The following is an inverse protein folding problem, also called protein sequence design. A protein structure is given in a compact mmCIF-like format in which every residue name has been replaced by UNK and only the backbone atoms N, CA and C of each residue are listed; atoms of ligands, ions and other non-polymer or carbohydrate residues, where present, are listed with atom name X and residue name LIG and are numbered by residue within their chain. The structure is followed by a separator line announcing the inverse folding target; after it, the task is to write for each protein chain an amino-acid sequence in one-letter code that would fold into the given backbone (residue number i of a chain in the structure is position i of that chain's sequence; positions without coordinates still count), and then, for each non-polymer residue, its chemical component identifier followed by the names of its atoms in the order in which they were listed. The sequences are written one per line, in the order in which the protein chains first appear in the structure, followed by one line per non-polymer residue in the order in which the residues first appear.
data_IF_826396122376
#
_entry.id   IF_826396122376
#
_cell.length_a   1.000
_cell.length_b   1.000
_cell.length_c   1.000
_cell.angle_alpha   90.00
_cell.angle_beta   90.00
_cell.angle_gamma   90.00
#
_symmetry.space_group_name_H-M   'P 1'
#
loop_
_entity.id
_entity.type
_entity.pdbx_description
1 polymer ?
#
# COMPACT_ATOMS: atom_id res chain seq x y z
N UNK A 1 28.16 8.45 10.78
CA UNK A 1 27.99 7.51 9.84
C UNK A 1 26.87 7.76 9.37
N UNK A 2 26.12 8.69 9.10
CA UNK A 2 24.19 8.32 8.74
C UNK A 2 24.73 7.82 7.39
N UNK A 3 23.80 6.48 7.55
CA UNK A 3 23.10 5.98 6.23
C UNK A 3 21.99 6.70 5.08
N UNK A 4 22.70 7.09 4.04
CA UNK A 4 21.75 7.79 3.31
C UNK A 4 20.48 7.01 3.11
N UNK A 5 18.95 7.38 3.74
CA UNK A 5 18.01 6.75 2.89
C UNK A 5 17.62 8.19 2.35
N UNK A 6 17.60 8.15 1.09
CA UNK A 6 17.49 10.04 0.70
C UNK A 6 17.49 9.67 -0.59
N UNK A 7 16.07 8.92 -1.26
CA UNK A 7 15.80 9.33 -2.58
C UNK A 7 15.69 11.10 -2.68
N UNK A 8 16.71 11.52 -3.25
CA UNK A 8 17.24 13.09 -3.12
C UNK A 8 15.73 13.57 -4.10
N UNK A 9 14.89 14.15 -2.63
CA UNK A 9 14.08 15.15 -3.00
C UNK A 9 14.87 16.30 -3.29
N UNK A 10 15.93 16.75 -4.51
CA UNK A 10 16.31 17.85 -4.52
C UNK A 10 15.02 18.74 -5.21
N UNK A 11 14.51 18.61 -5.91
CA UNK A 11 13.82 19.32 -6.55
C UNK A 11 12.59 19.57 -5.43
N UNK A 12 12.62 21.01 -5.37
CA UNK A 12 11.44 22.17 -4.09
C UNK A 12 9.90 21.28 -4.56
N UNK A 13 9.24 21.33 -5.45
CA UNK A 13 7.88 21.04 -5.80
C UNK A 13 7.67 19.96 -5.13
N UNK A 14 8.98 18.54 -5.64
CA UNK A 14 8.66 17.29 -5.15
C UNK A 14 8.40 17.09 -3.43
N UNK A 15 9.24 18.26 -3.01
CA UNK A 15 9.50 18.11 -1.77
C UNK A 15 8.65 18.44 -0.75
N UNK A 16 7.97 19.84 -1.39
CA UNK A 16 6.71 20.51 -0.96
C UNK A 16 5.47 19.53 -1.30
N UNK A 17 5.10 18.44 -2.20
CA UNK A 17 4.53 17.64 -2.15
C UNK A 17 4.55 16.14 -1.10
N UNK A 18 5.41 16.29 -0.58
CA UNK A 18 6.20 14.73 0.11
C UNK A 18 5.63 15.69 1.55
N UNK A 19 6.07 17.15 1.69
CA UNK A 19 6.01 17.57 3.08
C UNK A 19 4.58 18.10 3.93
N UNK A 20 3.69 18.13 2.39
CA UNK A 20 2.13 18.14 2.38
C UNK A 20 1.55 16.94 2.55
N UNK A 21 1.97 15.67 2.18
CA UNK A 21 1.50 14.64 2.54
C UNK A 21 1.43 14.11 3.90
N UNK A 22 2.76 14.33 4.42
CA UNK A 22 2.95 13.74 5.72
C UNK A 22 2.28 14.92 6.84
N UNK A 23 2.03 16.59 6.46
CA UNK A 23 1.05 17.31 7.07
C UNK A 23 0.14 17.15 7.33
N UNK A 24 -0.92 15.84 6.37
CA UNK A 24 -1.95 15.45 6.21
C UNK A 24 -1.84 14.54 7.27
N UNK A 25 -1.03 13.65 8.08
CA UNK A 25 -1.41 12.52 8.65
C UNK A 25 -0.40 12.91 10.33
N UNK A 26 0.56 14.02 10.13
CA UNK A 26 1.29 14.16 11.07
C UNK A 26 2.69 13.22 11.24
N UNK A 27 2.50 12.01 11.19
CA UNK A 27 3.98 11.16 10.88
C UNK A 27 4.25 10.81 9.38
N UNK A 28 5.55 10.45 9.44
CA UNK A 28 6.53 10.05 8.55
C UNK A 28 6.13 8.45 8.32
N UNK A 29 5.72 8.19 8.11
CA UNK A 29 5.96 6.36 7.15
C UNK A 29 7.27 5.65 7.33
N UNK A 30 8.48 6.79 7.05
CA UNK A 30 9.72 6.18 6.31
C UNK A 30 10.39 6.19 8.32
N UNK A 31 10.27 7.23 8.71
CA UNK A 31 10.48 7.40 10.36
C UNK A 31 9.88 6.31 11.40
N UNK A 32 8.60 5.75 11.25
CA UNK A 32 8.54 4.61 12.02
C UNK A 32 9.25 3.24 12.12
N UNK A 33 9.04 2.54 13.60
CA UNK A 33 9.68 1.66 14.00
C UNK A 33 8.97 0.50 13.42
N UNK A 34 9.68 -0.78 12.70
CA UNK A 34 8.71 -1.69 12.58
C UNK A 34 7.87 -2.70 13.43
N UNK A 35 8.26 -2.49 14.15
CA UNK A 35 7.71 -2.68 16.23
C UNK A 35 5.76 -2.28 16.06
N UNK A 36 6.02 -0.62 15.26
CA UNK A 36 4.44 0.19 15.97
C UNK A 36 3.54 -0.41 14.26
N UNK A 37 4.40 -1.10 13.29
CA UNK A 37 3.31 -1.88 12.66
C UNK A 37 2.17 -3.17 12.34
N UNK A 38 1.27 -3.46 11.87
CA UNK A 38 0.17 -4.04 11.93
C UNK A 38 0.65 -5.19 10.85
N UNK A 39 1.09 -6.76 11.07
CA UNK A 39 0.91 -7.35 10.10
C UNK A 39 0.33 -8.14 9.57
N UNK A 40 -1.05 -8.18 10.59
CA UNK A 40 -2.30 -9.08 10.36
C UNK A 40 -3.09 -8.34 9.20
N UNK A 41 -3.70 -9.54 8.47
CA UNK A 41 -4.18 -9.04 6.52
C UNK A 41 -5.59 -8.37 7.27
N UNK A 42 -6.59 -9.21 8.29
CA UNK A 42 -7.98 -8.45 8.35
C UNK A 42 -7.92 -7.40 9.13
N UNK A 43 -6.83 -6.81 9.54
CA UNK A 43 -6.91 -5.36 9.86
C UNK A 43 -6.64 -4.05 9.03
N UNK A 44 -6.49 -5.15 7.37
CA UNK A 44 -6.28 -3.91 6.56
C UNK A 44 -7.49 -3.24 6.29
N UNK A 45 -7.22 -2.14 5.48
CA UNK A 45 -8.16 -1.29 4.63
C UNK A 45 -8.91 -2.18 3.68
N UNK A 46 -10.35 -2.26 3.71
CA UNK A 46 -11.06 -3.11 2.92
C UNK A 46 -10.85 -2.06 1.68
N UNK A 47 -10.45 -2.98 0.35
CA UNK A 47 -9.74 -3.07 -0.74
C UNK A 47 -10.59 -3.47 -2.18
N UNK A 48 -11.45 -2.85 -2.59
CA UNK A 48 -12.16 -3.94 -3.77
C UNK A 48 -11.29 -3.28 -5.18
N UNK A 49 -11.86 -4.06 -6.27
CA UNK A 49 -11.07 -3.68 -7.55
C UNK A 49 -11.89 -2.03 -8.04
N UNK A 50 -12.78 -1.64 -7.84
CA UNK A 50 -13.43 -0.55 -8.23
C UNK A 50 -12.75 0.67 -7.58
N UNK A 51 -12.56 0.25 -6.28
CA UNK A 51 -11.36 1.28 -5.58
C UNK A 51 -9.94 1.45 -6.21
N UNK A 52 -9.51 0.53 -6.61
CA UNK A 52 -8.39 0.86 -7.65
C UNK A 52 -8.50 1.40 -8.67
N UNK A 53 -9.57 0.95 -9.23
CA UNK A 53 -9.82 1.51 -10.77
C UNK A 53 -10.53 3.12 -10.43
N UNK A 54 -10.63 3.49 -9.11
CA UNK A 54 -11.20 4.98 -9.37
C UNK A 54 -9.83 5.71 -9.16
N UNK A 55 -9.03 5.27 -8.06
CA UNK A 55 -7.56 5.96 -7.58
C UNK A 55 -6.73 6.03 -8.62
N UNK A 56 -6.22 4.62 -9.65
CA UNK A 56 -5.65 4.82 -11.04
C UNK A 56 -6.04 5.08 -12.10
N UNK A 57 -7.21 5.19 -12.56
CA UNK A 57 -7.61 5.35 -13.89
C UNK A 57 -8.42 6.92 -13.72
N UNK A 58 -9.60 6.84 -12.60
CA UNK A 58 -10.39 7.82 -12.68
C UNK A 58 -9.82 9.05 -11.92
N UNK A 59 -9.07 8.83 -10.85
CA UNK A 59 -8.88 9.93 -10.31
C UNK A 59 -7.36 11.10 -10.44
N UNK A 60 -7.31 12.32 -10.12
CA UNK A 60 -6.58 12.76 -10.54
C UNK A 60 -5.64 13.12 -9.05
N UNK A 61 -4.14 13.31 -9.50
CA UNK A 61 -3.28 14.05 -7.97
C UNK A 61 -3.67 15.05 -7.57
N UNK A 62 -4.02 14.71 -6.11
CA UNK A 62 -4.19 15.83 -5.30
C UNK A 62 -3.73 16.96 -5.80
N UNK A 63 -2.09 17.00 -5.66
CA UNK A 63 -0.71 18.02 -6.02
C UNK A 63 -0.18 18.35 -7.48
N UNK A 64 -0.61 17.48 -8.78
CA UNK A 64 -0.47 17.79 -9.93
C UNK A 64 -1.49 18.03 -10.30
N UNK A 65 -3.25 17.68 -10.19
CA UNK A 65 -4.15 17.65 -10.84
C UNK A 65 -3.76 17.08 -12.38
N UNK A 66 -2.92 16.14 -11.98
CA UNK A 66 -2.72 15.17 -13.77
C UNK A 66 -3.42 14.01 -13.45
N UNK A 67 -4.12 13.27 -14.37
CA UNK A 67 -4.90 12.02 -13.65
C UNK A 67 -3.66 11.29 -14.54
N UNK A 68 -4.10 9.93 -13.40
CA UNK A 68 -3.05 8.74 -13.53
C UNK A 68 -3.18 7.33 -14.70
N UNK A 69 -4.27 7.83 -15.82
CA UNK A 69 -4.21 7.36 -17.17
C UNK A 69 -3.26 6.63 -17.45
N UNK A 70 -2.18 7.58 -17.65
CA UNK A 70 -1.01 6.52 -18.66
C UNK A 70 -0.76 5.91 -18.20
N UNK A 71 -0.91 5.23 -16.91
CA UNK A 71 -0.30 3.92 -16.13
C UNK A 71 -1.40 2.79 -17.47
N UNK A 72 -2.67 2.77 -17.53
CA UNK A 72 -3.35 2.04 -17.86
C UNK A 72 -2.46 1.33 -18.88
N UNK A 73 -2.35 1.85 -20.05
CA UNK A 73 -1.28 0.66 -20.91
C UNK A 73 -0.22 -0.14 -20.39
N UNK A 74 0.29 0.05 -19.32
CA UNK A 74 1.63 -0.43 -18.64
C UNK A 74 0.89 -1.55 -17.79
N UNK A 75 -0.21 -1.62 -16.98
CA UNK A 75 -0.30 -2.68 -15.83
C UNK A 75 -0.49 -3.77 -16.52
N UNK A 76 -1.23 -4.40 -17.50
CA UNK A 76 -1.06 -5.79 -17.57
C UNK A 76 0.38 -6.78 -17.80
N UNK A 77 1.13 -6.41 -18.07
CA UNK A 77 2.81 -6.88 -18.12
C UNK A 77 3.57 -6.46 -16.96
N UNK A 78 3.34 -5.39 -16.30
CA UNK A 78 4.00 -4.98 -15.31
C UNK A 78 3.77 -5.08 -13.87
N UNK A 79 2.21 -5.52 -13.41
CA UNK A 79 2.17 -5.71 -12.55
C UNK A 79 2.49 -7.67 -12.38
N UNK A 80 1.84 -8.08 -13.25
CA UNK A 80 2.28 -9.37 -13.29
C UNK A 80 3.75 -10.02 -12.70
N UNK A 81 4.73 -9.15 -12.98
CA UNK A 81 6.22 -9.06 -12.98
C UNK A 81 6.69 -8.66 -11.66
N UNK A 82 6.28 -7.71 -11.61
CA UNK A 82 6.39 -6.74 -9.54
C UNK A 82 5.56 -7.73 -8.39
N UNK A 83 4.96 -8.85 -8.69
CA UNK A 83 4.23 -9.60 -7.63
C UNK A 83 5.58 -10.80 -6.43
N UNK A 84 6.41 -10.99 -7.30
CA UNK A 84 8.01 -11.73 -6.34
C UNK A 84 8.18 -11.67 -4.84
N UNK A 85 7.41 -10.47 -4.34
CA UNK A 85 7.64 -10.05 -2.35
C UNK A 85 6.87 -8.63 -2.50
N UNK A 86 5.75 -9.09 -1.99
CA UNK A 86 5.02 -7.61 -1.56
C UNK A 86 4.36 -8.24 0.17
N UNK A 87 5.30 -7.39 1.23
CA UNK A 87 5.14 -7.53 2.28
C UNK A 87 4.34 -5.84 2.71
N UNK A 88 3.67 -6.20 3.55
CA UNK A 88 2.66 -4.91 3.47
C UNK A 88 2.41 -4.81 5.37
N UNK A 89 1.96 -3.70 5.70
CA UNK A 89 1.88 -3.04 7.13
C UNK A 89 0.95 -2.76 7.15
N UNK A 90 0.56 -1.92 8.10
CA UNK A 90 -0.57 -0.69 8.44
C UNK A 90 -0.16 -0.54 10.00
N UNK A 91 -0.45 1.45 9.72
CA UNK A 91 -0.30 2.17 10.91
C UNK A 91 -1.98 2.90 11.38
N UNK A 92 -2.46 2.55 12.49
CA UNK A 92 -3.60 4.00 12.34
C UNK A 92 -2.96 4.97 13.29
N UNK A 93 -3.65 5.89 12.54
CA UNK A 93 -3.15 7.65 12.72
C UNK A 93 -4.57 8.15 13.08
N UNK A 94 -3.88 9.09 14.30
CA UNK A 94 -5.00 9.76 15.24
C UNK A 94 -5.54 11.17 14.82
N UNK A 95 -5.02 11.44 14.09
CA UNK A 95 -5.44 13.05 13.47
C UNK A 95 -6.77 13.57 12.80
N UNK A 96 -7.04 12.87 11.92
CA UNK A 96 -7.89 13.22 11.32
C UNK A 96 -8.89 12.11 10.75
N UNK A 97 -10.17 11.86 10.45
CA UNK A 97 -10.99 10.79 10.36
C UNK A 97 -10.46 9.64 9.58
N UNK A 98 -10.36 8.26 10.32
CA UNK A 98 -10.44 7.36 9.71
C UNK A 98 -9.37 6.54 9.15
N UNK A 99 -8.29 7.73 8.46
CA UNK A 99 -7.08 7.45 7.48
C UNK A 99 -6.14 6.26 8.22
N UNK A 100 -5.44 5.04 7.63
CA UNK A 100 -4.50 4.73 7.96
C UNK A 100 -3.48 5.14 6.69
N UNK A 101 -2.56 4.57 7.45
CA UNK A 101 -1.11 4.09 6.70
C UNK A 101 -0.74 2.77 6.34
N UNK A 102 -0.88 2.48 4.81
CA UNK A 102 -0.40 1.62 4.34
C UNK A 102 0.99 1.59 3.56
N UNK A 103 2.07 0.53 4.08
CA UNK A 103 3.17 0.62 3.56
C UNK A 103 3.18 -1.14 3.03
N UNK A 104 4.23 -0.71 2.28
CA UNK A 104 5.01 -2.41 2.29
C UNK A 104 6.68 -2.23 1.59
N UNK A 105 7.08 -3.25 1.03
CA UNK A 105 8.25 -3.56 0.44
C UNK A 105 7.96 -4.29 -0.73
N UNK A 106 8.30 -3.72 -1.77
CA UNK A 106 7.78 -4.21 -3.12
C UNK A 106 9.23 -3.99 -4.10
N UNK A 107 9.50 -5.40 -4.71
CA UNK A 107 10.79 -5.83 -5.50
C UNK A 107 10.74 -5.17 -6.93
N UNK A 108 11.57 -4.42 -7.50
CA UNK A 108 11.30 -4.48 -8.93
C UNK A 108 11.23 -5.11 -10.16
N UNK A 109 10.36 -5.42 -11.02
CA UNK A 109 10.09 -5.87 -12.16
C UNK A 109 11.19 -6.72 -12.72
N UNK A 110 11.84 -5.79 -13.10
CA UNK A 110 12.95 -6.28 -14.11
C UNK A 110 14.60 -6.22 -13.50
N UNK A 111 14.94 -6.06 -12.06
CA UNK A 111 16.18 -5.97 -11.58
C UNK A 111 15.92 -6.26 -10.10
N UNK A 112 16.05 -7.40 -9.74
CA UNK A 112 15.35 -8.00 -8.81
C UNK A 112 16.75 -8.23 -7.87
N UNK A 113 18.18 -8.14 -8.22
CA UNK A 113 18.86 -7.53 -7.41
C UNK A 113 19.13 -6.18 -6.74
N UNK A 114 18.66 -5.63 -7.11
CA UNK A 114 17.97 -3.80 -6.29
C UNK A 114 17.42 -3.80 -5.49
N UNK A 115 18.06 -2.96 -4.22
CA UNK A 115 16.98 -3.05 -3.04
C UNK A 115 15.50 -2.61 -3.23
N UNK A 116 14.12 -3.68 -2.49
CA UNK A 116 13.02 -3.36 -3.04
C UNK A 116 12.92 -1.92 -2.38
N UNK A 117 12.00 -1.26 -3.06
CA UNK A 117 11.17 -0.18 -2.71
C UNK A 117 10.00 0.06 -1.54
N UNK A 118 9.96 0.95 -1.20
CA UNK A 118 9.14 0.82 0.27
C UNK A 118 7.90 1.74 -0.11
N UNK A 119 6.60 1.45 -1.00
CA UNK A 119 5.44 2.44 -1.27
C UNK A 119 4.35 2.04 -0.31
N UNK A 120 4.58 3.47 0.09
CA UNK A 120 2.76 3.75 1.07
C UNK A 120 1.91 4.58 0.29
N UNK A 121 0.58 4.47 1.11
CA UNK A 121 -0.72 4.68 0.36
C UNK A 121 -0.93 5.18 2.06
N UNK A 122 -2.31 6.15 1.63
CA UNK A 122 -3.26 7.18 3.07
C UNK A 122 -4.18 6.66 2.40
N UNK A 123 -5.06 5.60 3.06
CA UNK A 123 -6.10 5.06 2.69
C UNK A 123 -7.02 5.21 3.50
N UNK A 124 -8.37 5.63 3.94
CA UNK A 124 -9.40 5.11 4.49
C UNK A 124 -10.07 3.71 4.55
N UNK A 125 -10.45 3.55 6.04
CA UNK A 125 -10.76 1.73 6.07
C UNK A 125 -11.79 1.51 4.93
N UNK A 126 -12.64 2.13 4.20
CA UNK A 126 -13.87 2.00 3.03
C UNK A 126 -12.90 1.88 2.01
N UNK A 127 -11.93 1.87 2.04
CA UNK A 127 -10.94 1.84 0.77
C UNK A 127 -10.48 3.06 -0.19
N UNK A 128 -11.15 3.77 0.30
CA UNK A 128 -10.35 5.14 -0.61
C UNK A 128 -9.27 5.50 -0.28
N UNK A 129 -8.75 5.66 -1.08
CA UNK A 129 -7.20 6.44 -1.42
C UNK A 129 -7.23 7.47 -1.52
N UNK A 130 -6.34 8.29 -0.68
CA UNK A 130 -6.04 10.06 -0.58
C UNK A 130 -4.45 10.66 -1.40
N UNK A 131 -3.81 9.62 -1.15
CA UNK A 131 -2.64 9.96 -1.83
C UNK A 131 -1.73 8.78 -1.31
N UNK A 132 -0.50 8.59 -2.26
CA UNK A 132 0.72 7.82 -2.38
C UNK A 132 1.64 8.34 -2.79
N UNK A 133 2.80 7.43 -2.12
CA UNK A 133 4.28 7.53 -2.49
C UNK A 133 5.09 6.49 -2.34
N UNK A 134 5.83 6.52 -3.40
CA UNK A 134 7.18 5.42 -3.86
C UNK A 134 8.71 6.22 -3.95
N UNK A 135 9.44 5.50 -3.25
CA UNK A 135 10.81 5.47 -2.95
C UNK A 135 11.38 5.49 -4.72
N UNK A 136 10.69 5.05 -5.62
CA UNK A 136 10.79 4.82 -7.06
C UNK A 136 10.69 6.29 -8.49
N UNK A 137 12.02 6.73 -8.97
CA UNK A 137 11.53 7.79 -10.09
C UNK A 137 10.18 7.75 -10.24
N UNK A 138 9.31 7.06 -10.45
CA UNK A 138 8.15 7.33 -11.33
C UNK A 138 6.90 7.24 -9.93
N UNK A 139 7.34 7.29 -8.30
CA UNK A 139 6.51 7.09 -7.31
C UNK A 139 6.44 8.96 -6.64
N UNK A 140 7.15 9.63 -7.49
CA UNK A 140 7.16 10.96 -6.75
C UNK A 140 5.65 11.09 -7.66
N UNK A 141 4.90 10.75 -8.37
CA UNK A 141 3.63 11.43 -9.15
C UNK A 141 2.58 10.53 -8.50
N UNK A 142 2.71 9.91 -7.50
CA UNK A 142 1.47 9.01 -6.40
C UNK A 142 1.07 7.52 -7.09
N UNK A 143 1.11 7.26 -8.65
CA UNK A 143 0.93 5.94 -9.54
C UNK A 143 1.71 5.41 -10.07
N UNK A 144 2.96 5.07 -9.20
CA UNK A 144 4.34 4.22 -10.04
C UNK A 144 3.20 2.47 -9.81
N UNK A 145 3.55 1.69 -10.69
CA UNK A 145 3.31 0.20 -10.46
C UNK A 145 3.66 -0.02 -9.08
N UNK A 146 4.30 0.49 -8.54
CA UNK A 146 4.90 -0.09 -7.17
C UNK A 146 3.73 -0.06 -6.27
N UNK A 147 2.74 1.02 -6.21
CA UNK A 147 1.42 1.74 -5.34
C UNK A 147 0.55 0.81 -6.20
N UNK A 148 0.62 0.44 -7.50
CA UNK A 148 -0.76 -0.09 -8.15
C UNK A 148 -0.01 -1.62 -7.00
N UNK A 149 0.44 -2.05 -7.47
CA UNK A 149 1.09 -3.74 -6.61
C UNK A 149 1.17 -3.64 -4.84
N UNK A 150 0.89 -2.75 -4.49
CA UNK A 150 0.68 -2.26 -3.14
C UNK A 150 -1.19 -2.60 -3.01
N UNK A 151 -1.95 -1.81 -3.82
CA UNK A 151 -3.31 -1.55 -4.04
C UNK A 151 -3.66 -2.88 -4.12
N UNK A 152 -3.30 -3.64 -5.28
CA UNK A 152 -3.85 -5.51 -5.64
C UNK A 152 -3.83 -5.89 -4.78
N UNK A 153 -2.35 -6.11 -3.80
CA UNK A 153 -1.84 -6.75 -2.58
C UNK A 153 -2.92 -6.74 -2.08
N UNK A 154 -3.06 -5.74 -0.87
CA UNK A 154 -4.86 -5.74 -0.27
C UNK A 154 -6.02 -5.90 -0.65
N UNK A 155 -6.42 -5.90 -2.02
CA UNK A 155 -7.56 -6.22 -2.30
C UNK A 155 -7.79 -7.79 -2.70
N UNK A 156 -6.31 -8.27 -3.14
CA UNK A 156 -6.46 -10.08 -2.98
C UNK A 156 -6.31 -10.62 -1.38
N UNK A 157 -5.97 -9.62 -0.69
CA UNK A 157 -5.71 -10.20 0.91
C UNK A 157 -7.36 -10.09 1.05
N UNK A 158 -8.07 -9.37 0.73
CA UNK A 158 -9.23 -9.01 1.16
C UNK A 158 -9.91 -9.95 0.19
N UNK A 159 -10.13 -10.61 -0.51
CA UNK A 159 -10.76 -11.83 -1.58
C UNK A 159 -10.31 -13.02 -1.49
N UNK A 160 -9.03 -13.27 -0.79
CA UNK A 160 -8.52 -14.53 -0.53
C UNK A 160 -9.38 -14.57 0.98
N UNK A 161 -9.30 -13.90 2.04
CA UNK A 161 -9.78 -14.34 3.09
C UNK A 161 -11.36 -14.20 2.90
N UNK A 162 -12.00 -13.49 2.46
CA UNK A 162 -13.46 -13.96 2.01
C UNK A 162 -13.75 -15.46 1.58
N UNK A 163 -12.67 -16.00 0.44
CA UNK A 163 -12.87 -16.82 -0.01
C UNK A 163 -12.82 -18.20 1.04
N UNK A 164 -12.25 -17.75 2.64
CA UNK A 164 -12.57 -19.10 3.87
C UNK A 164 -13.65 -19.61 3.67
N UNK A 165 -13.67 -20.85 3.12
CA UNK A 165 -14.44 -21.92 2.99
C UNK A 165 -15.00 -22.70 4.31
N UNK A 166 -16.14 -23.21 4.37
CA UNK A 166 -16.35 -23.86 5.55
C UNK A 166 -15.40 -24.34 5.76
N UNK A 167 -14.79 -25.31 5.19
CA UNK A 167 -12.96 -26.67 5.20
C UNK A 167 -12.30 -25.88 5.86
N UNK A 168 -11.96 -24.40 5.76
CA UNK A 168 -10.65 -24.28 6.39
C UNK A 168 -10.83 -23.35 7.66
N UNK A 169 -11.74 -23.28 8.46
CA UNK A 169 -12.18 -23.29 9.81
C UNK A 169 -11.93 -24.32 10.61
N UNK A 170 -11.22 -24.54 11.86
CA UNK A 170 -11.13 -25.39 13.12
C UNK A 170 -12.53 -25.77 12.71
N UNK A 171 -12.79 -27.08 12.52
CA UNK A 171 -14.03 -27.44 12.63
C UNK A 171 -14.36 -27.97 14.71
N UNK A 172 -15.23 -27.77 14.44
CA UNK A 172 -16.24 -27.55 16.21
C UNK A 172 -16.23 -28.75 16.64
N UNK A 173 -16.40 -30.13 15.80
CA UNK A 173 -16.45 -31.41 16.13
C UNK A 173 -15.16 -32.27 16.77
N UNK A 174 -14.17 -31.62 16.78
CA UNK A 174 -13.16 -32.18 17.07
C UNK A 174 -13.25 -31.84 18.83
N UNK A 175 -14.05 -31.21 19.53
CA UNK A 175 -14.22 -30.85 20.90
C UNK A 175 -14.92 -32.06 21.01
N UNK A 176 -14.28 -33.60 21.70
CA UNK A 176 -15.17 -34.24 22.21
C UNK A 176 -14.91 -34.38 23.47
N UNK A 177 -16.53 -34.08 24.44
CA UNK A 177 -16.70 -33.94 25.35
C UNK A 177 -15.80 -35.38 26.10
N UNK A 178 -14.90 -34.85 27.07
CA UNK A 178 -13.98 -35.91 28.13
C UNK A 178 -15.59 -36.79 28.58
N UNK A 179 -15.44 -37.74 28.27
CA UNK A 179 -16.29 -38.95 28.94
C UNK A 179 -15.95 -38.79 30.12
N UNK A 180 -16.74 -38.59 31.48
CA UNK A 180 -16.34 -38.68 32.35
C UNK A 180 -17.42 -39.72 33.28
#
# INVERSE_FOLDING_TARGET
MATQAGVVIADPVVRKRYDDKIACIGVDPYKIKSEEWIKEVEEYPLMADGDIFNYLVLETSAHTQKSFKGLQESWGVQLSLQWLGVECWRLQTQATNAVVVVAGKVNHSQQLSNKALSPYIHVEMDGRVKSAHCDCMAGLDESCTHVASLLFYIEACHRLAERVTITGKPTDWAAQPSLQ
#
